data_IF_943790205113
#
_entry.id   IF_943790205113
#
_cell.length_a   1.000
_cell.length_b   1.000
_cell.length_c   1.000
_cell.angle_alpha   90.00
_cell.angle_beta   90.00
_cell.angle_gamma   90.00
#
_symmetry.space_group_name_H-M   'P 1'
#
loop_
_entity.id
_entity.type
_entity.pdbx_description
1 polymer ?
#
# COMPACT_ATOMS: atom_id res chain seq x y z
N UNK A 1 -23.14 -53.32 -27.65
CA UNK A 1 -22.14 -52.62 -26.31
C UNK A 1 -22.66 -53.66 -25.55
N UNK A 2 -22.06 -53.95 -24.16
CA UNK A 2 -22.23 -54.17 -22.98
C UNK A 2 -22.43 -53.17 -22.30
N UNK A 3 -23.56 -53.23 -21.10
CA UNK A 3 -23.83 -52.77 -19.85
C UNK A 3 -22.70 -51.67 -19.19
N UNK A 4 -22.11 -52.41 -19.43
CA UNK A 4 -20.43 -52.45 -18.51
C UNK A 4 -19.79 -51.25 -19.14
N UNK A 5 -19.49 -51.65 -20.41
CA UNK A 5 -19.01 -50.43 -21.19
C UNK A 5 -19.48 -48.60 -21.40
N UNK A 6 -21.04 -49.06 -21.17
CA UNK A 6 -21.84 -47.88 -20.85
C UNK A 6 -21.76 -46.85 -19.58
N UNK A 7 -21.65 -47.88 -18.56
CA UNK A 7 -21.11 -47.64 -17.02
C UNK A 7 -19.85 -47.05 -17.07
N UNK A 8 -19.42 -47.88 -17.96
CA UNK A 8 -17.40 -47.20 -18.04
C UNK A 8 -17.27 -46.08 -18.47
N UNK A 9 -18.05 -45.91 -19.66
CA UNK A 9 -17.88 -44.36 -20.46
C UNK A 9 -18.94 -43.61 -19.53
N UNK A 10 -19.75 -43.37 -19.49
CA UNK A 10 -20.33 -42.42 -18.16
C UNK A 10 -19.52 -41.84 -16.52
N UNK A 11 -19.01 -43.06 -15.94
CA UNK A 11 -18.05 -42.40 -15.54
C UNK A 11 -16.78 -41.95 -15.72
N UNK A 12 -16.27 -42.24 -17.23
CA UNK A 12 -14.67 -41.96 -17.41
C UNK A 12 -15.75 -40.32 -17.91
N UNK A 13 -16.90 -39.85 -18.72
CA UNK A 13 -17.68 -38.38 -18.66
C UNK A 13 -17.25 -37.75 -17.49
N UNK A 14 -18.14 -38.52 -16.45
CA UNK A 14 -18.09 -37.81 -15.07
C UNK A 14 -16.71 -37.16 -14.57
N UNK A 15 -15.77 -38.19 -14.38
CA UNK A 15 -14.61 -37.85 -14.55
C UNK A 15 -13.76 -36.99 -14.70
N UNK A 16 -14.20 -36.59 -16.45
CA UNK A 16 -13.36 -35.63 -17.08
C UNK A 16 -14.37 -34.21 -17.27
N UNK A 17 -15.48 -34.27 -16.52
CA UNK A 17 -16.31 -32.99 -16.22
C UNK A 17 -15.74 -32.57 -14.74
N UNK A 18 -15.42 -33.43 -13.55
CA UNK A 18 -15.33 -32.87 -12.74
C UNK A 18 -13.86 -32.27 -12.57
N UNK A 19 -13.13 -32.88 -13.62
CA UNK A 19 -12.06 -32.48 -13.84
C UNK A 19 -11.57 -31.05 -14.37
N UNK A 20 -12.39 -31.05 -15.31
CA UNK A 20 -12.76 -30.14 -16.51
C UNK A 20 -13.09 -28.58 -15.38
N UNK A 21 -13.86 -29.04 -14.08
CA UNK A 21 -14.42 -28.12 -13.28
C UNK A 21 -14.16 -27.53 -12.45
N UNK A 22 -12.80 -28.50 -12.08
CA UNK A 22 -11.54 -27.86 -10.83
C UNK A 22 -10.95 -27.11 -11.37
N UNK A 23 -10.19 -27.54 -12.85
CA UNK A 23 -9.16 -26.83 -13.60
C UNK A 23 -9.53 -25.17 -13.68
N UNK A 24 -11.28 -25.27 -13.94
CA UNK A 24 -12.29 -23.76 -14.25
C UNK A 24 -12.22 -23.22 -13.04
N UNK A 25 -12.45 -23.78 -12.17
CA UNK A 25 -12.58 -23.12 -10.67
C UNK A 25 -10.88 -22.61 -10.22
N UNK A 26 -9.88 -23.44 -10.42
CA UNK A 26 -8.62 -23.20 -10.13
C UNK A 26 -7.91 -21.68 -11.35
N UNK A 27 -8.72 -22.20 -12.74
CA UNK A 27 -8.29 -20.62 -13.29
C UNK A 27 -9.03 -19.51 -13.02
N UNK A 28 -10.11 -19.57 -12.76
CA UNK A 28 -10.82 -18.38 -11.69
C UNK A 28 -10.53 -17.81 -10.58
N UNK A 29 -9.80 -18.65 -9.46
CA UNK A 29 -9.38 -18.27 -8.42
C UNK A 29 -7.58 -17.69 -8.58
N UNK A 30 -7.10 -18.18 -9.64
CA UNK A 30 -6.08 -17.53 -9.76
C UNK A 30 -5.77 -16.32 -10.42
N UNK A 31 -7.19 -15.79 -11.79
CA UNK A 31 -7.63 -14.75 -12.28
C UNK A 31 -7.68 -13.50 -11.36
N UNK A 32 -8.84 -13.97 -10.02
CA UNK A 32 -9.08 -13.41 -8.78
C UNK A 32 -8.04 -12.97 -8.35
N UNK A 33 -6.59 -13.95 -8.17
CA UNK A 33 -5.99 -13.63 -6.82
C UNK A 33 -4.54 -12.09 -7.78
N UNK A 34 -4.65 -12.81 -8.96
CA UNK A 34 -4.17 -11.99 -9.78
C UNK A 34 -4.42 -10.46 -10.10
N UNK A 35 -5.82 -10.43 -10.12
CA UNK A 35 -6.23 -8.91 -9.77
C UNK A 35 -6.48 -8.02 -8.44
N UNK A 36 -6.44 -9.44 -7.69
CA UNK A 36 -6.62 -8.80 -6.47
C UNK A 36 -4.85 -8.28 -6.30
N UNK A 37 -3.73 -8.65 -6.65
CA UNK A 37 -2.84 -8.15 -6.00
C UNK A 37 -2.12 -7.23 -6.91
N UNK A 38 -2.53 -7.17 -8.14
CA UNK A 38 -1.77 -6.58 -9.73
C UNK A 38 -2.68 -5.64 -9.81
N UNK A 39 -4.30 -5.39 -9.47
CA UNK A 39 -5.33 -4.44 -9.95
C UNK A 39 -5.30 -3.46 -9.57
N UNK A 40 -5.70 -2.18 -9.92
CA UNK A 40 -6.30 -1.16 -9.82
C UNK A 40 -6.81 -0.85 -7.52
N UNK A 41 -6.21 -0.14 -7.09
CA UNK A 41 -6.72 -0.48 -5.57
C UNK A 41 -7.39 0.97 -5.99
N UNK A 42 -8.92 0.57 -5.00
CA UNK A 42 -9.81 1.94 -4.34
C UNK A 42 -8.54 2.54 -3.69
N UNK A 43 -9.48 3.75 -3.08
CA UNK A 43 -8.51 4.52 -2.26
C UNK A 43 -9.21 4.24 -1.00
N UNK A 44 -9.76 3.67 -0.68
CA UNK A 44 -10.03 2.80 0.50
C UNK A 44 -9.06 1.70 0.96
N UNK A 45 -9.07 0.98 -0.16
CA UNK A 45 -8.02 -0.30 -0.22
C UNK A 45 -6.46 0.27 0.09
N UNK A 46 -5.93 1.20 -0.74
CA UNK A 46 -5.31 2.25 -0.53
C UNK A 46 -4.65 2.21 0.91
N UNK A 47 -5.18 2.71 1.55
CA UNK A 47 -5.23 3.39 2.95
C UNK A 47 -5.19 2.52 3.77
N UNK A 48 -6.17 1.21 3.52
CA UNK A 48 -5.78 0.38 4.60
C UNK A 48 -4.68 -0.50 4.18
N UNK A 49 -4.21 -0.26 3.29
CA UNK A 49 -2.76 -1.38 2.51
C UNK A 49 -1.62 -0.30 3.09
N UNK A 50 -1.51 0.89 3.31
CA UNK A 50 -0.47 1.91 4.05
C UNK A 50 -0.79 1.61 5.55
N UNK A 51 -1.88 2.00 5.82
CA UNK A 51 -2.09 1.57 7.62
C UNK A 51 -1.48 0.44 7.95
N UNK A 52 -1.84 -0.97 6.99
CA UNK A 52 -1.35 -2.14 7.84
C UNK A 52 0.51 -1.82 7.55
N UNK A 53 1.01 -1.18 6.71
CA UNK A 53 2.13 -1.02 6.41
C UNK A 53 2.99 0.05 7.71
N UNK A 54 2.17 0.49 7.81
CA UNK A 54 2.50 1.93 9.11
C UNK A 54 2.69 1.10 10.15
N UNK A 55 1.80 0.02 10.74
CA UNK A 55 1.30 -0.64 11.68
C UNK A 55 2.95 -1.86 11.80
N UNK A 56 3.30 -2.02 10.63
CA UNK A 56 4.67 -2.95 11.10
C UNK A 56 6.38 -2.11 11.33
N UNK A 57 6.02 -0.89 11.05
CA UNK A 57 7.22 0.03 11.41
C UNK A 57 7.64 -0.21 12.86
N UNK A 58 8.62 -0.41 13.00
CA UNK A 58 9.45 -0.12 14.42
C UNK A 58 9.96 0.92 14.81
N UNK A 59 9.30 1.48 15.35
CA UNK A 59 10.13 3.11 15.84
C UNK A 59 10.39 3.18 17.15
N UNK A 60 11.85 2.78 16.58
CA UNK A 60 12.88 2.98 17.23
C UNK A 60 13.32 4.46 18.06
N UNK A 61 12.48 4.18 19.29
CA UNK A 61 12.36 5.20 20.48
C UNK A 61 13.72 5.84 20.92
N UNK A 62 14.54 4.45 21.37
CA UNK A 62 15.86 4.19 21.88
C UNK A 62 17.00 5.08 21.17
N UNK A 63 17.22 6.16 21.43
CA UNK A 63 18.18 6.49 20.88
C UNK A 63 19.46 6.80 21.46
N UNK A 64 19.99 5.06 21.63
CA UNK A 64 21.29 4.73 21.80
C UNK A 64 22.56 5.58 20.34
N UNK A 65 21.93 5.03 19.05
CA UNK A 65 22.64 5.62 18.11
C UNK A 65 22.59 6.97 17.60
N UNK A 66 22.73 7.82 18.58
CA UNK A 66 22.69 9.30 18.31
C UNK A 66 24.46 9.17 17.86
N UNK A 67 24.69 9.72 16.76
CA UNK A 67 25.69 10.61 15.87
C UNK A 67 26.71 9.45 17.00
N UNK A 68 27.66 9.03 16.29
CA UNK A 68 29.57 9.05 17.34
C UNK A 68 30.20 9.56 16.47
N UNK A 69 30.14 10.75 15.97
CA UNK A 69 30.73 12.15 14.97
C UNK A 69 30.32 12.82 16.10
N UNK A 70 31.65 13.89 15.92
CA UNK A 70 32.00 15.03 16.27
C UNK A 70 30.67 16.24 16.46
N UNK A 71 30.37 16.53 17.09
CA UNK A 71 28.95 17.45 17.67
C UNK A 71 28.81 18.40 16.17
N UNK A 72 28.09 18.09 15.38
CA UNK A 72 28.13 19.21 14.16
C UNK A 72 27.61 20.39 14.95
N UNK A 73 28.20 21.37 15.26
CA UNK A 73 27.82 22.57 15.49
C UNK A 73 26.54 23.14 14.65
N UNK A 74 25.48 23.19 14.77
CA UNK A 74 24.25 23.67 13.87
C UNK A 74 24.38 25.39 13.30
N UNK A 75 25.49 26.04 13.95
CA UNK A 75 25.70 27.62 14.55
C UNK A 75 23.99 28.36 14.40
N UNK A 76 23.76 29.33 14.46
CA UNK A 76 22.52 29.85 14.53
C UNK A 76 21.27 29.61 13.92
N UNK A 77 21.47 28.10 13.74
CA UNK A 77 20.17 27.46 13.14
C UNK A 77 19.06 27.19 14.44
N UNK A 78 17.55 27.81 13.87
CA UNK A 78 16.95 27.66 15.48
C UNK A 78 16.12 26.07 15.16
N UNK A 79 16.40 25.92 17.13
CA UNK A 79 16.07 24.73 16.94
C UNK A 79 14.44 24.93 17.35
N UNK A 80 13.69 23.27 17.19
CA UNK A 80 12.37 23.44 17.96
C UNK A 80 12.62 23.21 19.64
N UNK A 81 12.54 24.23 20.08
CA UNK A 81 12.21 24.43 22.13
C UNK A 81 11.16 23.48 22.10
N UNK A 82 9.81 23.36 21.44
CA UNK A 82 8.65 22.23 22.02
C UNK A 82 8.25 21.69 21.11
N UNK A 83 8.39 20.43 20.96
CA UNK A 83 7.59 19.47 20.09
C UNK A 83 6.49 19.60 21.07
N UNK A 84 4.93 19.95 20.25
CA UNK A 84 3.92 20.18 21.35
C UNK A 84 2.74 19.23 20.38
N UNK A 85 2.27 18.43 21.23
CA UNK A 85 1.32 17.21 20.60
C UNK A 85 0.10 17.51 20.26
N UNK A 86 0.36 17.20 18.78
CA UNK A 86 -0.68 17.26 18.04
C UNK A 86 -2.22 16.84 18.59
N UNK A 87 -3.01 17.58 19.57
CA UNK A 87 -4.06 16.84 19.98
C UNK A 87 -5.23 16.91 19.05
N UNK A 88 -5.75 16.11 19.06
CA UNK A 88 -6.88 16.07 18.32
C UNK A 88 -6.75 15.28 16.67
N UNK A 89 -5.30 15.24 16.82
CA UNK A 89 -4.96 14.73 15.11
C UNK A 89 -5.75 13.18 14.92
N UNK A 90 -6.05 11.62 15.81
CA UNK A 90 -6.90 11.32 15.29
C UNK A 90 -8.39 11.36 14.97
N UNK A 91 -8.63 12.22 15.37
CA UNK A 91 -10.31 12.31 15.64
C UNK A 91 -9.98 13.16 13.66
N UNK A 92 -9.35 14.15 13.56
CA UNK A 92 -9.09 14.94 12.64
C UNK A 92 -8.88 14.25 11.27
N UNK A 93 -7.84 13.19 11.10
CA UNK A 93 -7.58 12.08 10.12
C UNK A 93 -8.63 11.35 9.78
N UNK A 94 -9.45 10.29 11.52
CA UNK A 94 -10.92 9.80 10.53
C UNK A 94 -11.76 10.76 10.12
N UNK A 95 -11.74 12.10 10.39
CA UNK A 95 -13.05 12.64 9.78
C UNK A 95 -12.58 12.86 7.96
N UNK A 96 -11.29 13.23 7.91
CA UNK A 96 -10.48 13.68 6.61
C UNK A 96 -10.66 11.97 5.55
N UNK A 97 -10.63 10.83 6.07
CA UNK A 97 -10.53 9.33 5.71
C UNK A 97 -12.08 9.53 5.13
N UNK A 98 -13.05 9.72 6.28
CA UNK A 98 -14.64 9.40 6.34
C UNK A 98 -15.17 10.44 4.48
N UNK A 99 -14.52 11.34 4.40
CA UNK A 99 -14.72 11.89 3.58
C UNK A 99 -13.78 11.59 2.27
N UNK A 100 -13.29 11.01 2.10
CA UNK A 100 -12.50 10.38 1.07
C UNK A 100 -13.51 9.43 0.76
N UNK A 101 -13.76 9.03 -1.16
CA UNK A 101 -14.62 8.79 -2.16
C UNK A 101 -14.13 7.03 -2.18
N UNK A 102 -14.77 6.28 -1.13
CA UNK A 102 -14.10 4.77 -0.69
C UNK A 102 -14.04 3.72 -1.71
N UNK A 103 -14.80 4.01 -3.06
CA UNK A 103 -15.35 3.08 -3.91
C UNK A 103 -14.24 3.26 -5.04
N UNK A 104 -13.80 4.38 -5.37
CA UNK A 104 -13.33 4.81 -6.47
C UNK A 104 -11.91 4.33 -6.90
N UNK A 105 -12.29 3.36 -7.78
CA UNK A 105 -10.38 2.66 -8.05
C UNK A 105 -9.60 4.20 -8.58
N UNK A 106 -8.31 3.85 -8.15
CA UNK A 106 -6.91 4.86 -8.34
C UNK A 106 -6.62 4.49 -9.93
N UNK A 107 -6.47 5.60 -10.79
CA UNK A 107 -5.91 5.10 -11.94
C UNK A 107 -4.54 4.29 -12.19
N UNK A 108 -4.73 3.12 -13.23
CA UNK A 108 -3.52 2.66 -13.02
C UNK A 108 -2.55 3.54 -13.66
N UNK A 109 -2.86 4.41 -14.56
CA UNK A 109 -1.64 5.46 -15.10
C UNK A 109 -0.74 6.33 -14.36
N UNK A 110 -1.56 6.39 -13.12
CA UNK A 110 -1.13 7.02 -11.88
C UNK A 110 -0.44 7.32 -11.20
N UNK A 111 0.91 6.01 -11.57
CA UNK A 111 1.80 5.75 -10.15
C UNK A 111 1.96 5.07 -8.85
N UNK A 112 0.57 5.16 -8.86
CA UNK A 112 0.08 4.45 -7.83
C UNK A 112 0.45 3.26 -7.46
N UNK A 113 1.03 2.73 -6.21
CA UNK A 113 1.58 1.28 -6.51
C UNK A 113 0.17 -0.16 -5.79
N UNK A 114 0.16 -1.24 -7.01
CA UNK A 114 -0.57 -2.21 -6.04
C UNK A 114 -0.09 -2.79 -5.11
N UNK A 115 -1.25 -3.60 -4.75
CA UNK A 115 -0.96 -4.42 -3.36
C UNK A 115 0.50 -4.98 -3.25
N UNK A 116 1.56 -5.27 -4.21
CA UNK A 116 2.25 -5.88 -4.73
C UNK A 116 3.65 -5.11 -4.53
N UNK A 117 3.27 -3.64 -4.80
CA UNK A 117 4.08 -3.00 -4.62
C UNK A 117 4.25 -2.33 -3.41
N UNK A 118 3.28 -2.16 -2.80
CA UNK A 118 2.98 -1.58 -1.31
C UNK A 118 3.91 -2.90 -0.56
N UNK A 119 3.25 -3.92 -0.86
CA UNK A 119 4.29 -4.77 0.10
C UNK A 119 5.66 -5.15 -0.25
N UNK A 120 6.36 -4.99 -1.45
CA UNK A 120 7.05 -4.77 -1.89
C UNK A 120 8.20 -3.33 -1.19
N UNK A 121 7.61 -1.92 -1.31
CA UNK A 121 8.25 -1.03 -0.56
C UNK A 121 8.60 -1.99 0.98
N UNK A 122 7.31 -2.08 2.03
CA UNK A 122 7.65 -2.92 2.90
C UNK A 122 8.40 -4.06 3.64
N UNK A 123 8.06 -5.07 2.71
CA UNK A 123 8.94 -6.34 2.94
C UNK A 123 9.53 -7.24 2.25
N UNK A 124 10.38 -6.21 1.59
CA UNK A 124 11.67 -7.13 0.62
C UNK A 124 12.66 -6.11 1.42
N UNK A 125 14.04 -6.49 0.61
CA UNK A 125 15.07 -5.91 0.72
C UNK A 125 15.26 -4.47 0.68
N UNK A 126 14.17 -3.97 0.13
CA UNK A 126 13.56 -2.43 0.09
C UNK A 126 13.33 -2.38 1.27
N UNK A 127 13.34 -2.67 2.79
CA UNK A 127 13.53 -1.95 4.11
C UNK A 127 14.43 -0.75 4.10
N UNK A 128 15.08 -0.78 3.13
CA UNK A 128 15.82 0.33 2.28
C UNK A 128 15.07 1.59 2.25
N UNK A 129 14.22 1.96 1.62
CA UNK A 129 13.38 2.87 1.34
C UNK A 129 12.84 3.87 2.57
N UNK A 130 12.27 2.56 3.74
CA UNK A 130 11.81 3.21 4.56
C UNK A 130 12.54 2.65 5.91
N UNK A 131 14.09 3.22 5.64
CA UNK A 131 15.03 2.86 6.77
C UNK A 131 14.77 3.56 7.79
N UNK A 132 15.10 3.63 8.67
CA UNK A 132 14.85 4.73 9.78
C UNK A 132 15.71 5.67 9.28
N UNK A 133 15.45 6.83 9.71
CA UNK A 133 16.24 7.99 9.28
C UNK A 133 17.80 8.25 10.12
N UNK A 134 18.77 7.23 9.07
CA UNK A 134 20.10 7.05 9.55
C UNK A 134 20.86 8.86 9.96
N UNK A 135 21.82 8.34 11.07
CA UNK A 135 22.12 9.92 11.43
C UNK A 135 23.10 10.14 9.71
N UNK A 136 23.31 9.80 9.47
CA UNK A 136 23.91 10.36 7.90
C UNK A 136 23.14 10.44 6.71
N UNK A 137 21.52 10.27 6.65
CA UNK A 137 20.83 10.94 5.75
C UNK A 137 20.98 12.04 5.49
N UNK A 138 21.30 12.69 4.28
CA UNK A 138 21.59 13.84 3.82
C UNK A 138 20.73 15.08 4.07
N UNK A 139 20.41 15.97 3.84
CA UNK A 139 19.21 16.67 4.18
C UNK A 139 18.24 16.68 2.73
N UNK A 140 19.00 16.24 1.28
CA UNK A 140 18.49 16.19 0.67
C UNK A 140 18.37 14.69 0.37
N UNK A 141 17.92 13.48 1.28
CA UNK A 141 17.67 12.59 1.15
C UNK A 141 16.26 12.38 1.92
N UNK A 142 16.56 13.21 2.99
CA UNK A 142 14.72 13.72 3.64
C UNK A 142 14.17 14.47 3.31
N UNK A 143 14.75 15.36 2.42
CA UNK A 143 13.67 16.65 1.17
C UNK A 143 13.00 15.55 0.47
N UNK A 144 13.79 14.63 -0.24
CA UNK A 144 13.15 13.76 -1.15
C UNK A 144 12.23 12.79 -0.44
N UNK A 145 12.01 12.13 0.30
CA UNK A 145 11.25 11.70 1.37
C UNK A 145 10.03 12.56 1.54
N UNK A 146 10.11 13.56 1.68
CA UNK A 146 8.96 14.23 1.72
C UNK A 146 8.20 14.54 1.01
N UNK A 147 9.06 14.63 -0.33
CA UNK A 147 8.30 14.58 -1.73
C UNK A 147 7.78 13.66 -2.19
N UNK A 148 8.44 12.43 -2.05
CA UNK A 148 8.01 11.16 -2.34
C UNK A 148 6.68 10.50 -1.27
N UNK A 149 6.73 10.74 -0.05
CA UNK A 149 5.94 9.88 0.70
C UNK A 149 4.93 10.57 0.98
N UNK A 150 4.69 11.83 0.91
CA UNK A 150 4.06 13.21 1.57
C UNK A 150 3.14 14.02 0.39
N UNK A 151 4.14 14.55 -0.05
CA UNK A 151 3.48 15.54 -1.52
C UNK A 151 2.94 15.23 -2.50
N UNK A 152 3.44 14.34 -3.08
CA UNK A 152 3.09 13.38 -4.19
C UNK A 152 1.79 12.86 -3.64
N UNK A 153 1.51 11.62 -3.20
CA UNK A 153 0.89 11.23 -2.91
C UNK A 153 -0.72 12.16 -2.21
N UNK A 154 0.05 12.68 -1.81
CA UNK A 154 -1.37 14.10 -0.99
C UNK A 154 -1.91 15.17 -2.40
N UNK A 155 -1.33 15.62 -3.21
CA UNK A 155 -1.58 16.25 -3.93
C UNK A 155 -2.22 15.34 -5.04
N UNK A 156 -2.07 14.34 -5.39
CA UNK A 156 -2.63 12.92 -6.29
C UNK A 156 -4.42 13.09 -5.27
N UNK A 157 -4.33 12.40 -4.25
CA UNK A 157 -5.32 12.29 -3.77
C UNK A 157 -6.39 13.43 -3.50
N UNK A 158 -5.69 15.03 -3.59
CA UNK A 158 -6.81 15.84 -4.00
C UNK A 158 -7.03 16.28 -4.97
N UNK A 159 -6.17 15.98 -6.04
CA UNK A 159 -6.32 16.25 -7.45
C UNK A 159 -7.81 14.91 -7.86
N UNK A 160 -7.79 13.74 -6.84
CA UNK A 160 -9.31 13.10 -7.61
C UNK A 160 -10.17 13.15 -7.37
N UNK A 161 -10.43 13.97 -5.37
CA UNK A 161 -11.27 14.21 -4.88
C UNK A 161 -11.84 15.54 -5.30
N UNK A 162 -10.84 16.29 -5.89
CA UNK A 162 -11.52 17.49 -6.81
C UNK A 162 -11.89 17.40 -8.31
N UNK A 163 -11.26 16.17 -9.41
CA UNK A 163 -12.12 15.50 -10.38
C UNK A 163 -13.44 15.05 -10.05
N UNK A 164 -13.77 14.52 -9.06
CA UNK A 164 -15.16 14.09 -8.35
C UNK A 164 -15.99 14.48 -8.74
N UNK A 165 -15.77 16.03 -7.87
CA UNK A 165 -16.78 17.33 -7.64
C UNK A 165 -17.04 17.55 -8.92
N UNK A 166 -16.24 17.40 -9.98
CA UNK A 166 -16.46 18.35 -11.42
C UNK A 166 -17.62 16.87 -12.13
N UNK A 167 -17.44 16.01 -11.53
CA UNK A 167 -18.37 15.01 -12.21
C UNK A 167 -20.26 15.00 -11.86
N UNK A 168 -20.36 15.55 -10.68
CA UNK A 168 -21.64 15.28 -10.28
C UNK A 168 -22.38 16.76 -10.42
N UNK A 169 -21.91 17.25 -11.37
CA UNK A 169 -23.30 18.21 -12.59
C UNK A 169 -23.48 17.40 -13.28
#
# INVERSE_FOLDING_TARGET
MSERDLLLKELQETRRRARADREQERLRAALKEHEHLFGPLTVKEYVEECHTLDGKLDVVTKLTLITEGPVVDPGDRPRPRLIVQWKGFPQKQQEILNKLPSDHKLPPDQGFPTRVDLRMICGGSTRRILKPIESDSSEYSLAMNREEAVIGPVELLMKEILRQRCFCH
#
